data_IF_123426032032
#
_entry.id   IF_123426032032
#
_cell.length_a   1.000
_cell.length_b   1.000
_cell.length_c   1.000
_cell.angle_alpha   90.00
_cell.angle_beta   90.00
_cell.angle_gamma   90.00
#
_symmetry.space_group_name_H-M   'P 1'
#
loop_
_entity.id
_entity.type
_entity.pdbx_description
1 polymer ?
#
# COMPACT_ATOMS: atom_id res chain seq x y z
N UNK A 1 -33.15 7.28 -15.75
CA UNK A 1 -32.19 8.38 -15.49
C UNK A 1 -30.65 8.10 -15.73
N UNK A 2 -29.88 8.27 -16.84
CA UNK A 2 -28.49 8.33 -16.80
C UNK A 2 -27.60 9.26 -16.47
N UNK A 3 -26.58 8.87 -15.48
CA UNK A 3 -25.86 9.90 -14.63
C UNK A 3 -24.27 9.71 -15.92
N UNK A 4 -24.39 10.52 -16.53
CA UNK A 4 -22.56 10.22 -17.51
C UNK A 4 -22.05 10.66 -16.70
N UNK A 5 -20.94 10.53 -15.63
CA UNK A 5 -19.40 11.36 -15.25
C UNK A 5 -18.73 11.03 -16.73
N UNK A 6 -17.72 12.10 -17.43
CA UNK A 6 -16.84 11.90 -17.82
C UNK A 6 -15.46 12.41 -17.46
N UNK A 7 -14.64 11.05 -16.96
CA UNK A 7 -13.52 11.23 -16.10
C UNK A 7 -12.30 11.93 -17.29
N UNK A 8 -11.47 12.90 -16.69
CA UNK A 8 -10.17 13.38 -17.34
C UNK A 8 -8.83 12.49 -17.08
N UNK A 9 -7.70 12.25 -18.24
CA UNK A 9 -6.96 11.61 -17.93
C UNK A 9 -6.00 11.60 -16.68
N UNK A 10 -6.49 12.64 -15.31
CA UNK A 10 -6.34 12.74 -14.61
C UNK A 10 -7.07 12.78 -13.21
N UNK A 11 -8.30 11.87 -13.96
CA UNK A 11 -9.38 11.52 -12.72
C UNK A 11 -10.00 12.54 -12.26
N UNK A 12 -9.24 13.45 -12.88
CA UNK A 12 -10.84 14.77 -11.71
C UNK A 12 -12.08 14.85 -12.97
N UNK A 13 -12.80 14.67 -11.93
CA UNK A 13 -14.27 15.06 -12.49
C UNK A 13 -14.62 16.55 -12.62
N UNK A 14 -14.93 17.34 -13.78
CA UNK A 14 -15.02 18.63 -13.94
C UNK A 14 -15.95 19.21 -14.51
N UNK A 15 -17.32 18.11 -14.39
CA UNK A 15 -18.80 18.70 -14.78
C UNK A 15 -19.88 18.04 -14.81
N UNK A 16 -20.79 18.06 -14.61
CA UNK A 16 -22.15 17.28 -13.75
C UNK A 16 -23.05 18.55 -14.18
N UNK A 17 -23.47 17.86 -15.82
CA UNK A 17 -24.25 18.57 -16.61
C UNK A 17 -26.26 18.31 -15.66
N UNK A 18 -26.87 18.88 -14.91
CA UNK A 18 -28.58 18.93 -15.13
C UNK A 18 -29.13 20.38 -14.49
N UNK A 19 -29.78 20.24 -15.41
CA UNK A 19 -30.84 21.70 -14.77
C UNK A 19 -31.51 21.59 -13.68
N UNK A 20 -31.17 22.74 -13.16
CA UNK A 20 -31.94 23.90 -12.08
C UNK A 20 -32.56 23.00 -10.77
N UNK A 21 -32.98 23.44 -9.65
CA UNK A 21 -32.50 24.84 -9.14
C UNK A 21 -31.95 25.29 -7.56
N UNK A 22 -30.88 25.62 -7.53
CA UNK A 22 -30.38 26.08 -5.88
C UNK A 22 -28.42 26.27 -6.80
N UNK A 23 -28.18 27.11 -5.98
CA UNK A 23 -26.27 27.79 -6.20
C UNK A 23 -25.96 26.48 -5.68
N UNK A 24 -25.44 25.76 -6.49
CA UNK A 24 -24.77 24.65 -6.21
C UNK A 24 -23.12 25.25 -5.32
N UNK A 25 -23.01 24.76 -3.93
CA UNK A 25 -22.11 25.52 -3.26
C UNK A 25 -20.77 24.23 -3.76
N UNK A 26 -19.60 24.76 -4.37
CA UNK A 26 -18.20 24.00 -4.56
C UNK A 26 -17.93 23.91 -3.27
N UNK A 27 -18.33 22.81 -2.73
CA UNK A 27 -17.64 22.59 -1.52
C UNK A 27 -16.30 21.63 -2.36
N UNK A 28 -15.24 22.06 -2.38
CA UNK A 28 -13.67 21.08 -2.62
C UNK A 28 -13.68 19.93 -2.01
N UNK A 29 -14.45 19.14 -2.81
CA UNK A 29 -13.90 17.29 -2.72
C UNK A 29 -12.78 16.72 -2.47
N UNK A 30 -11.73 17.39 -2.24
CA UNK A 30 -10.84 17.02 -2.09
C UNK A 30 -10.19 17.37 -0.36
N UNK A 31 -11.29 17.94 -0.03
CA UNK A 31 -11.06 18.09 1.68
C UNK A 31 -11.66 16.85 2.28
N UNK A 32 -12.78 16.20 1.69
CA UNK A 32 -13.84 15.21 1.63
C UNK A 32 -12.72 13.30 1.76
N UNK A 33 -11.57 13.65 0.96
CA UNK A 33 -11.01 12.27 0.57
C UNK A 33 -9.82 12.42 0.86
N UNK A 34 -9.01 12.01 1.55
CA UNK A 34 -7.84 12.05 2.54
C UNK A 34 -7.24 10.61 1.41
N UNK A 35 -5.99 11.30 0.92
CA UNK A 35 -5.22 10.24 -0.25
C UNK A 35 -4.75 9.23 0.83
N UNK A 36 -5.26 7.80 0.35
CA UNK A 36 -4.74 6.63 0.95
C UNK A 36 -3.37 6.25 0.70
N UNK A 37 -2.76 6.18 2.00
CA UNK A 37 -0.97 5.22 1.69
C UNK A 37 -1.26 4.06 0.82
N UNK A 38 -0.03 4.43 0.25
CA UNK A 38 -0.64 2.93 -0.90
C UNK A 38 0.45 1.68 -0.37
N UNK A 39 0.35 0.45 -0.53
CA UNK A 39 0.72 -0.29 0.50
C UNK A 39 1.25 -1.15 -0.52
N UNK A 40 2.57 -2.23 -0.89
CA UNK A 40 2.78 -2.85 -1.53
C UNK A 40 3.29 -3.90 -0.31
N UNK A 41 2.80 -5.14 -0.64
CA UNK A 41 2.85 -6.36 0.61
C UNK A 41 3.34 -7.53 -0.22
N UNK A 42 4.63 -7.99 -0.14
CA UNK A 42 5.13 -9.15 -0.50
C UNK A 42 4.71 -10.51 0.28
N UNK A 43 3.89 -11.40 0.08
CA UNK A 43 3.80 -12.70 0.83
C UNK A 43 4.55 -13.66 -0.01
N UNK A 44 5.84 -14.23 0.86
CA UNK A 44 6.66 -15.44 0.07
C UNK A 44 6.10 -16.50 0.14
N UNK A 45 4.72 -16.27 0.93
CA UNK A 45 3.62 -17.80 1.15
C UNK A 45 5.10 -18.84 1.84
N UNK A 46 4.78 -20.32 1.42
CA UNK A 46 6.25 -21.24 1.58
C UNK A 46 7.20 -21.44 0.64
N UNK A 47 7.67 -20.63 0.66
CA UNK A 47 9.05 -20.44 -0.25
C UNK A 47 10.20 -20.09 0.38
N UNK A 48 11.40 -20.36 -0.31
CA UNK A 48 12.93 -20.14 -0.10
C UNK A 48 13.56 -20.87 1.14
N UNK A 49 14.60 -20.99 0.75
CA UNK A 49 15.27 -21.01 2.39
C UNK A 49 15.73 -20.11 3.09
N UNK A 50 16.32 -21.08 4.59
CA UNK A 50 16.38 -19.80 5.12
C UNK A 50 17.27 -18.56 4.64
N UNK A 51 18.56 -19.15 4.59
CA UNK A 51 20.01 -18.02 3.73
C UNK A 51 19.20 -17.30 2.84
N UNK A 52 18.55 -18.31 1.54
CA UNK A 52 17.96 -17.11 0.82
C UNK A 52 17.11 -16.41 1.22
N UNK A 53 16.17 -16.60 1.97
CA UNK A 53 15.08 -15.21 2.54
C UNK A 53 15.62 -14.22 3.14
N UNK A 54 17.07 -14.37 3.73
CA UNK A 54 18.32 -13.06 4.42
C UNK A 54 18.65 -12.65 3.58
N UNK A 55 18.66 -13.42 2.33
CA UNK A 55 19.77 -12.72 1.09
C UNK A 55 18.60 -11.79 0.45
N UNK A 56 17.29 -12.23 0.16
CA UNK A 56 15.98 -11.49 -0.43
C UNK A 56 15.82 -10.16 0.36
N UNK A 57 15.50 -10.83 1.93
CA UNK A 57 15.26 -9.36 2.67
C UNK A 57 15.86 -8.56 2.78
N UNK A 58 17.55 -8.73 2.47
CA UNK A 58 18.47 -7.87 2.84
C UNK A 58 18.30 -6.84 1.13
N UNK A 59 18.50 -7.23 -0.43
CA UNK A 59 17.98 -7.05 -1.47
C UNK A 59 17.15 -5.86 -1.37
N UNK A 60 15.46 -6.57 -0.49
CA UNK A 60 14.41 -5.62 -0.27
C UNK A 60 14.80 -4.40 -0.03
N UNK A 61 15.78 -4.87 1.34
CA UNK A 61 15.89 -3.48 2.12
C UNK A 61 16.56 -2.39 1.33
N UNK A 62 17.64 -3.04 0.96
CA UNK A 62 18.21 -1.87 -0.15
C UNK A 62 17.45 -1.13 -1.33
N UNK A 63 17.00 -2.07 -2.20
CA UNK A 63 15.81 -1.24 -2.91
C UNK A 63 14.69 0.02 -2.80
N UNK A 64 14.38 -0.70 -0.68
CA UNK A 64 13.53 0.03 -0.30
C UNK A 64 14.46 1.49 -0.22
N UNK A 65 15.24 1.90 -0.37
CA UNK A 65 15.73 3.29 -0.53
C UNK A 65 15.04 4.14 -1.91
N UNK A 66 14.84 3.79 -2.86
CA UNK A 66 14.31 4.50 -3.96
C UNK A 66 12.66 5.00 -3.98
N UNK A 67 12.06 4.17 -3.61
CA UNK A 67 10.66 4.41 -3.40
C UNK A 67 10.03 5.78 -3.05
N UNK A 68 8.93 6.41 -3.30
CA UNK A 68 8.58 7.27 -2.26
C UNK A 68 7.85 6.92 -1.01
N UNK A 69 8.27 8.10 -0.07
CA UNK A 69 7.58 7.74 1.32
C UNK A 69 6.40 7.40 2.02
N UNK A 70 5.40 8.07 0.77
CA UNK A 70 4.11 7.80 0.61
C UNK A 70 3.37 6.21 0.57
N UNK A 71 4.06 5.18 0.24
CA UNK A 71 4.42 3.35 -0.01
C UNK A 71 4.93 3.15 1.20
N UNK A 72 4.13 2.47 1.85
CA UNK A 72 3.89 1.62 2.73
C UNK A 72 4.62 -0.15 1.88
N UNK A 73 5.92 -0.65 2.60
CA UNK A 73 6.64 -1.78 1.76
C UNK A 73 6.53 -3.08 3.24
N UNK A 74 6.22 -3.73 2.79
CA UNK A 74 5.62 -4.93 3.79
C UNK A 74 5.92 -6.64 3.17
N UNK A 75 6.72 -7.38 3.91
CA UNK A 75 7.42 -8.59 3.71
C UNK A 75 6.58 -9.68 4.37
N UNK A 76 5.90 -10.47 3.96
CA UNK A 76 5.73 -11.67 4.80
C UNK A 76 6.32 -12.96 4.65
N UNK A 77 7.05 -12.71 5.29
CA UNK A 77 8.10 -14.63 4.85
C UNK A 77 7.50 -15.68 5.46
N UNK A 78 8.09 -16.74 5.36
CA UNK A 78 7.88 -17.89 6.27
C UNK A 78 8.33 -17.60 7.93
N UNK A 79 7.39 -18.80 8.80
CA UNK A 79 7.35 -18.05 9.83
C UNK A 79 8.67 -18.99 10.54
N UNK A 80 9.69 -19.60 10.34
CA UNK A 80 10.57 -19.86 10.27
C UNK A 80 12.06 -19.18 10.00
N UNK A 81 11.33 -17.79 9.29
CA UNK A 81 12.56 -17.21 8.83
C UNK A 81 12.50 -15.55 9.14
N UNK A 82 10.70 -15.43 10.14
CA UNK A 82 11.15 -13.94 11.01
C UNK A 82 11.69 -13.50 11.59
N UNK A 83 12.46 -14.62 13.03
CA UNK A 83 13.58 -13.78 13.38
C UNK A 83 15.15 -13.03 12.40
N UNK A 84 15.20 -14.36 11.74
CA UNK A 84 16.26 -13.89 10.42
C UNK A 84 15.92 -12.42 9.56
N UNK A 85 14.52 -12.52 9.38
CA UNK A 85 14.20 -10.90 8.39
C UNK A 85 14.47 -10.56 9.28
N UNK A 86 14.01 -10.11 10.20
CA UNK A 86 14.02 -8.78 11.17
C UNK A 86 15.01 -8.75 11.30
N UNK A 87 16.17 -8.87 11.42
CA UNK A 87 17.41 -8.61 12.07
C UNK A 87 17.98 -7.90 9.95
N UNK A 88 18.00 -8.40 8.98
CA UNK A 88 18.35 -8.12 8.04
C UNK A 88 17.37 -6.91 7.40
N UNK A 89 15.92 -6.67 8.43
CA UNK A 89 15.43 -5.31 8.03
C UNK A 89 15.59 -3.90 8.70
N UNK A 90 16.68 -4.34 9.73
CA UNK A 90 16.49 -3.58 10.55
C UNK A 90 17.37 -2.24 10.04
N UNK A 91 16.46 -0.95 10.40
CA UNK A 91 17.10 -0.06 10.25
C UNK A 91 16.53 0.61 8.79
N UNK A 92 16.00 -0.17 7.76
CA UNK A 92 15.15 -0.04 6.51
C UNK A 92 14.01 0.36 6.86
N UNK A 93 12.97 0.97 6.08
CA UNK A 93 11.44 1.32 6.04
C UNK A 93 10.59 0.17 5.62
N UNK A 94 11.36 -0.94 5.78
CA UNK A 94 10.24 -2.17 5.48
C UNK A 94 9.49 -2.75 6.62
N UNK A 95 8.37 -3.15 6.83
CA UNK A 95 7.70 -3.42 7.58
C UNK A 95 7.50 -4.97 7.30
N UNK A 96 8.17 -5.62 8.82
CA UNK A 96 7.66 -6.95 8.76
C UNK A 96 6.56 -8.00 9.01
N UNK A 97 5.71 -8.60 8.58
CA UNK A 97 4.40 -8.97 8.61
C UNK A 97 4.56 -11.02 8.91
N UNK A 98 4.05 -11.23 9.90
CA UNK A 98 3.30 -12.79 10.01
C UNK A 98 2.10 -13.04 8.63
N UNK A 99 2.45 -14.24 8.34
CA UNK A 99 1.19 -14.92 7.08
C UNK A 99 -0.21 -15.56 8.32
N UNK A 100 0.52 -15.64 9.38
CA UNK A 100 -0.68 -16.13 10.07
C UNK A 100 -0.60 -15.40 11.36
N UNK A 101 -1.97 -15.65 12.19
CA UNK A 101 -1.77 -15.47 13.87
C UNK A 101 -3.16 -16.58 14.00
N UNK A 102 -2.53 -17.06 15.60
CA UNK A 102 -3.96 -17.64 16.18
C UNK A 102 -4.51 -16.74 16.87
N UNK A 103 -5.72 -16.74 16.78
CA UNK A 103 -6.80 -16.21 17.75
C UNK A 103 -7.19 -17.02 19.07
N UNK A 104 -6.76 -17.25 19.50
CA UNK A 104 -7.07 -18.09 20.76
C UNK A 104 -6.29 -17.76 21.69
N UNK A 105 -6.43 -17.55 23.11
CA UNK A 105 -6.09 -17.12 24.26
C UNK A 105 -4.91 -18.60 24.81
#
# INVERSE_FOLDING_TARGET
MAIFARFNKNHEIRKVFGTWPEPFIYTDISKKYKMRKQIVAGNWKMNTTKPEGKELAQEVAALSAGFPENVGLIVAPPFTHLCAVNKALAGSRVELSAQNCADHE
#
